data_IF_502385176453
#
_entry.id   IF_502385176453
#
_cell.length_a   1.000
_cell.length_b   1.000
_cell.length_c   1.000
_cell.angle_alpha   90.00
_cell.angle_beta   90.00
_cell.angle_gamma   90.00
#
_symmetry.space_group_name_H-M   'P 1'
#
loop_
_entity.id
_entity.type
_entity.pdbx_description
1 polymer ?
#
# COMPACT_ATOMS: atom_id res chain seq x y z
N UNK A 1 -5.60 -25.77 7.26
CA UNK A 1 -5.50 -25.02 5.97
C UNK A 1 -5.44 -23.48 6.53
N UNK A 2 -5.07 -23.03 5.58
CA UNK A 2 -4.78 -21.21 6.13
C UNK A 2 -5.98 -20.60 5.69
N UNK A 3 -6.35 -18.87 6.70
CA UNK A 3 -7.77 -18.22 6.56
C UNK A 3 -7.14 -17.57 5.64
N UNK A 4 -8.21 -17.90 4.27
CA UNK A 4 -8.31 -17.32 2.79
C UNK A 4 -8.83 -16.17 2.51
N UNK A 5 -8.46 -15.40 1.40
CA UNK A 5 -8.69 -13.67 1.77
C UNK A 5 -9.21 -13.44 0.47
N UNK A 6 -10.65 -12.39 0.40
CA UNK A 6 -11.51 -12.16 -0.67
C UNK A 6 -10.56 -10.50 -0.98
N UNK A 7 -10.98 -9.52 -2.08
CA UNK A 7 -10.86 -8.14 -1.92
C UNK A 7 -12.32 -7.67 -1.51
N UNK A 8 -11.75 -6.75 -0.68
CA UNK A 8 -13.34 -6.17 -0.20
C UNK A 8 -13.83 -5.18 -1.40
N UNK A 9 -12.77 -4.37 -1.82
CA UNK A 9 -13.50 -3.35 -2.67
C UNK A 9 -14.36 -4.00 -3.87
N UNK A 10 -15.31 -3.82 -4.87
CA UNK A 10 -15.90 -4.27 -6.23
C UNK A 10 -14.45 -4.49 -7.08
N UNK A 11 -13.75 -4.14 -7.29
CA UNK A 11 -12.59 -4.21 -8.10
C UNK A 11 -11.76 -5.67 -7.63
N UNK A 12 -11.93 -6.70 -9.05
CA UNK A 12 -11.33 -8.08 -8.49
C UNK A 12 -9.93 -8.16 -9.23
N UNK A 13 -9.07 -7.23 -9.98
CA UNK A 13 -8.20 -7.14 -10.35
C UNK A 13 -6.54 -6.56 -9.51
N UNK A 14 -5.54 -7.61 -9.66
CA UNK A 14 -4.26 -7.14 -8.70
C UNK A 14 -3.48 -6.38 -9.72
N UNK A 15 -3.93 -4.93 -8.83
CA UNK A 15 -3.41 -3.49 -9.88
C UNK A 15 -2.29 -2.84 -8.76
N UNK A 16 -1.77 -2.21 -9.59
CA UNK A 16 -0.77 -1.24 -8.58
C UNK A 16 -1.28 -0.20 -7.54
N UNK A 17 -2.65 -0.06 -8.36
CA UNK A 17 -3.14 1.02 -7.39
C UNK A 17 -4.54 -0.03 -6.18
N UNK A 18 -4.28 -1.04 -6.64
CA UNK A 18 -4.95 -2.32 -5.76
C UNK A 18 -4.09 -3.06 -4.67
N UNK A 19 -3.07 -2.44 -4.37
CA UNK A 19 -2.12 -3.04 -3.26
C UNK A 19 -2.76 -2.98 -2.50
N UNK A 20 -2.79 -4.48 -1.66
CA UNK A 20 -2.81 -4.50 -0.09
C UNK A 20 -2.69 -5.42 0.85
N UNK A 21 -2.27 -4.80 2.25
CA UNK A 21 -1.57 -5.99 3.23
C UNK A 21 -3.13 -6.42 4.25
N UNK A 22 -1.83 -7.64 4.85
CA UNK A 22 -2.87 -8.36 5.55
C UNK A 22 -2.59 -7.90 6.94
N UNK A 23 -3.82 -7.94 7.57
CA UNK A 23 -3.79 -7.04 8.73
C UNK A 23 -4.35 -7.93 9.71
N UNK A 24 -4.37 -8.27 10.84
CA UNK A 24 -4.64 -9.22 11.86
C UNK A 24 -5.49 -8.27 12.49
N UNK A 25 -6.90 -8.71 12.82
CA UNK A 25 -7.90 -7.19 13.45
C UNK A 25 -7.78 -7.48 14.81
N UNK A 26 -8.43 -6.76 15.87
CA UNK A 26 -8.43 -7.59 17.09
C UNK A 26 -9.60 -8.74 17.38
N UNK A 27 -10.52 -8.97 16.87
CA UNK A 27 -11.37 -9.78 16.51
C UNK A 27 -10.45 -11.10 15.93
N UNK A 28 -9.51 -11.60 15.78
CA UNK A 28 -8.47 -11.91 15.75
C UNK A 28 -8.86 -12.46 14.27
N UNK A 29 -9.62 -12.10 13.20
CA UNK A 29 -9.60 -12.62 11.90
C UNK A 29 -9.09 -11.67 10.92
N UNK A 30 -8.02 -12.11 9.87
CA UNK A 30 -7.16 -11.83 8.93
C UNK A 30 -8.17 -10.99 7.93
N UNK A 31 -7.46 -9.78 7.62
CA UNK A 31 -8.41 -8.88 6.67
C UNK A 31 -7.26 -8.45 5.67
N UNK A 32 -7.75 -8.12 4.31
CA UNK A 32 -6.83 -7.00 3.73
C UNK A 32 -7.24 -5.19 3.90
N UNK A 33 -6.38 -4.69 4.28
CA UNK A 33 -6.45 -3.27 4.47
C UNK A 33 -5.59 -2.39 2.95
N UNK A 34 -6.58 -1.79 2.15
CA UNK A 34 -5.72 -1.19 1.04
C UNK A 34 -4.92 -0.14 1.55
N UNK A 35 -3.80 -0.39 0.73
CA UNK A 35 -2.54 0.51 0.91
C UNK A 35 -2.97 1.80 -0.13
N UNK A 36 -2.45 3.19 -0.24
CA UNK A 36 -2.03 3.98 -1.25
C UNK A 36 -0.55 3.28 -1.77
N UNK A 37 -0.39 3.73 -3.43
CA UNK A 37 1.03 3.80 -3.81
C UNK A 37 1.60 4.73 -2.85
N UNK A 38 2.75 4.45 -2.68
CA UNK A 38 3.85 4.84 -2.70
C UNK A 38 4.38 6.18 -3.12
N UNK A 39 4.24 6.89 -2.76
CA UNK A 39 4.74 8.70 -4.05
C UNK A 39 6.48 8.10 -3.74
N UNK A 40 7.18 8.99 -4.62
CA UNK A 40 8.16 9.40 -4.82
C UNK A 40 8.67 10.89 -4.15
N UNK A 41 9.63 10.65 -3.56
CA UNK A 41 10.11 12.22 -2.95
C UNK A 41 10.30 13.28 -3.95
N UNK A 42 10.30 14.30 -3.30
CA UNK A 42 10.52 15.54 -4.01
C UNK A 42 12.37 15.42 -4.32
N UNK A 43 12.74 15.44 -5.49
CA UNK A 43 14.21 15.75 -6.41
C UNK A 43 14.64 16.67 -6.20
N UNK A 44 15.98 17.16 -6.53
CA UNK A 44 16.25 18.22 -7.04
C UNK A 44 16.35 18.65 -8.29
N UNK A 45 15.87 19.67 -8.81
CA UNK A 45 15.24 19.63 -10.08
C UNK A 45 16.57 19.59 -11.45
N UNK A 46 17.96 20.44 -10.57
CA UNK A 46 19.32 20.60 -11.18
C UNK A 46 19.89 18.78 -11.19
N UNK A 47 19.92 18.16 -10.11
CA UNK A 47 20.98 17.09 -9.79
C UNK A 47 20.16 16.18 -9.69
N UNK A 48 18.66 16.14 -9.83
CA UNK A 48 17.72 14.60 -9.38
C UNK A 48 17.84 14.11 -7.83
N UNK A 49 18.93 14.38 -7.27
CA UNK A 49 19.08 13.80 -5.82
C UNK A 49 17.78 13.80 -5.20
N UNK A 50 17.39 13.00 -4.38
CA UNK A 50 16.55 13.18 -3.58
C UNK A 50 16.55 14.36 -2.13
N UNK A 51 15.87 15.07 -1.92
CA UNK A 51 15.72 16.88 -0.98
C UNK A 51 15.64 15.93 0.36
N UNK A 52 16.90 15.97 1.47
CA UNK A 52 16.73 15.17 2.72
C UNK A 52 15.99 16.19 3.42
N UNK A 53 15.44 15.84 4.67
CA UNK A 53 14.39 16.57 5.36
C UNK A 53 12.93 16.82 4.70
N UNK A 54 12.85 16.55 3.64
CA UNK A 54 11.30 16.74 2.95
C UNK A 54 10.49 15.09 3.28
N UNK A 55 9.98 15.25 3.99
CA UNK A 55 8.47 13.79 4.12
C UNK A 55 7.59 13.78 2.68
N UNK A 56 7.64 12.82 2.16
CA UNK A 56 6.27 12.50 1.50
C UNK A 56 5.13 11.99 2.52
#
# INVERSE_FOLDING_TARGET
MVQRLTYRKRHSYATKSNQTRVVKTPGGKLVYQYTKKRASGPKCPVTGKKIQGVSD
#
